data_IF_823932143773
#
_entry.id   IF_823932143773
#
_cell.length_a   1.000
_cell.length_b   1.000
_cell.length_c   1.000
_cell.angle_alpha   90.00
_cell.angle_beta   90.00
_cell.angle_gamma   90.00
#
_symmetry.space_group_name_H-M   'P 1'
#
loop_
_entity.id
_entity.type
_entity.pdbx_description
1 polymer ?
#
# COMPACT_ATOMS: atom_id res chain seq x y z
N UNK A 1 -25.71 -18.81 -18.34
CA UNK A 1 -25.21 -17.20 -18.57
C UNK A 1 -24.24 -17.42 -16.95
N UNK A 2 -23.14 -16.53 -17.09
CA UNK A 2 -22.59 -16.12 -16.31
C UNK A 2 -22.82 -15.03 -15.55
N UNK A 3 -22.51 -14.94 -14.18
CA UNK A 3 -22.82 -13.36 -13.15
C UNK A 3 -21.89 -12.58 -13.89
N UNK A 4 -21.25 -12.75 -14.44
CA UNK A 4 -20.01 -12.15 -15.26
C UNK A 4 -20.55 -11.03 -16.18
N UNK A 5 -21.97 -11.12 -16.73
CA UNK A 5 -22.63 -10.52 -18.08
C UNK A 5 -23.23 -9.10 -17.88
N UNK A 6 -23.55 -9.04 -16.38
CA UNK A 6 -24.67 -8.35 -15.96
C UNK A 6 -23.99 -6.53 -14.92
N UNK A 7 -23.35 -6.22 -15.19
CA UNK A 7 -22.94 -4.75 -14.70
C UNK A 7 -22.36 -3.82 -16.15
N UNK A 8 -23.96 -3.68 -16.71
CA UNK A 8 -24.15 -2.52 -17.48
C UNK A 8 -24.51 -1.37 -17.04
N UNK A 9 -23.08 -0.55 -17.20
CA UNK A 9 -23.44 1.12 -17.44
C UNK A 9 -24.63 1.83 -16.57
N UNK A 10 -23.72 2.21 -15.61
CA UNK A 10 -24.56 2.96 -15.19
C UNK A 10 -23.57 4.03 -14.54
N UNK A 11 -22.95 4.58 -15.60
CA UNK A 11 -21.73 6.20 -15.11
C UNK A 11 -20.92 6.14 -14.42
N UNK A 12 -20.76 5.12 -13.92
CA UNK A 12 -19.59 4.95 -12.99
C UNK A 12 -17.94 4.64 -13.94
N UNK A 13 -17.00 5.35 -13.19
CA UNK A 13 -15.19 5.77 -13.61
C UNK A 13 -15.20 3.58 -13.66
N UNK A 14 -14.71 3.79 -14.63
CA UNK A 14 -14.12 2.12 -15.04
C UNK A 14 -12.93 2.18 -13.62
N UNK A 15 -12.67 0.65 -13.29
CA UNK A 15 -11.60 0.34 -12.56
C UNK A 15 -10.45 0.62 -13.48
N UNK A 16 -9.72 1.15 -12.47
CA UNK A 16 -8.12 1.75 -13.15
C UNK A 16 -8.02 2.81 -13.20
N UNK A 17 -8.92 3.48 -13.73
CA UNK A 17 -9.21 4.98 -13.62
C UNK A 17 -10.21 6.13 -12.52
N UNK A 18 -10.45 5.17 -11.39
CA UNK A 18 -11.07 5.96 -10.03
C UNK A 18 -9.81 6.31 -9.19
N UNK A 19 -9.99 7.79 -9.10
CA UNK A 19 -8.91 9.17 -8.46
C UNK A 19 -9.75 8.38 -6.88
N UNK A 20 -8.58 8.08 -6.09
CA UNK A 20 -8.92 8.27 -4.68
C UNK A 20 -9.62 9.55 -4.11
N UNK A 21 -9.36 10.75 -4.21
CA UNK A 21 -10.11 11.97 -3.75
C UNK A 21 -11.45 11.52 -4.20
N UNK A 22 -12.15 11.40 -5.47
CA UNK A 22 -13.24 11.51 -6.12
C UNK A 22 -13.88 10.45 -5.62
N UNK A 23 -13.46 9.08 -5.21
CA UNK A 23 -14.27 8.06 -4.85
C UNK A 23 -14.55 7.56 -3.28
N UNK A 24 -13.58 8.59 -2.34
CA UNK A 24 -13.74 8.95 -0.82
C UNK A 24 -15.10 9.88 -1.13
N UNK A 25 -15.33 10.80 -1.62
CA UNK A 25 -16.56 11.67 -1.66
C UNK A 25 -17.51 11.26 -2.31
N UNK A 26 -17.51 10.21 -3.13
CA UNK A 26 -18.71 9.30 -3.92
C UNK A 26 -19.46 8.37 -3.19
N UNK A 27 -18.28 7.84 -2.11
CA UNK A 27 -18.56 6.51 -1.28
C UNK A 27 -18.97 7.26 0.11
N UNK A 28 -18.54 8.51 0.34
CA UNK A 28 -19.40 9.37 1.60
C UNK A 28 -21.16 9.65 0.94
N UNK A 29 -21.34 9.75 -0.34
CA UNK A 29 -22.63 10.22 -0.53
C UNK A 29 -23.22 9.37 -0.57
N UNK A 30 -22.61 8.05 -1.37
CA UNK A 30 -23.38 6.95 -1.53
C UNK A 30 -23.98 6.03 -0.69
N UNK A 31 -22.75 5.92 0.32
CA UNK A 31 -22.52 4.64 1.26
C UNK A 31 -21.81 5.23 2.64
N UNK A 32 -22.80 6.21 2.69
CA UNK A 32 -21.88 6.95 4.11
C UNK A 32 -21.33 6.11 5.49
N UNK A 33 -22.11 5.20 5.88
CA UNK A 33 -21.80 4.57 6.84
C UNK A 33 -20.66 3.25 7.27
N UNK A 34 -20.58 3.11 5.51
CA UNK A 34 -19.43 2.05 5.12
C UNK A 34 -18.40 2.40 6.25
N UNK A 35 -17.70 1.49 6.32
CA UNK A 35 -16.56 1.40 7.64
C UNK A 35 -15.24 1.49 6.45
N UNK A 36 -14.55 2.21 6.58
CA UNK A 36 -13.44 2.02 5.71
C UNK A 36 -11.64 1.96 6.64
N UNK A 37 -11.93 2.45 7.90
CA UNK A 37 -10.93 2.11 8.57
C UNK A 37 -11.32 1.70 10.08
N UNK A 38 -10.67 1.05 11.03
CA UNK A 38 -10.65 0.36 12.24
C UNK A 38 -9.46 0.55 13.44
N UNK A 39 -9.67 0.97 14.36
CA UNK A 39 -8.12 1.23 14.97
C UNK A 39 -9.00 1.10 16.98
N UNK A 40 -7.84 0.23 17.20
CA UNK A 40 -7.99 0.92 19.07
C UNK A 40 -8.61 1.77 19.48
N UNK A 41 -9.41 1.15 20.46
CA UNK A 41 -9.93 3.56 21.25
C UNK A 41 -8.77 3.36 22.24
N UNK A 42 -8.06 2.61 22.74
CA UNK A 42 -6.92 2.54 23.65
C UNK A 42 -6.08 1.46 23.69
N UNK A 43 -4.92 1.92 24.46
CA UNK A 43 -3.89 0.59 24.13
C UNK A 43 -4.45 -0.69 25.27
N UNK A 44 -5.38 -0.68 25.71
CA UNK A 44 -6.25 -1.77 26.40
C UNK A 44 -7.43 -2.17 24.98
N UNK A 45 -6.95 -3.30 23.91
CA UNK A 45 -7.35 -3.65 23.41
C UNK A 45 -9.25 -4.34 23.68
N UNK A 46 -9.99 -4.65 25.07
CA UNK A 46 -10.40 -5.12 25.80
C UNK A 46 -11.35 -3.69 25.83
N UNK A 47 -11.35 -2.69 25.57
CA UNK A 47 -11.90 -1.18 25.56
C UNK A 47 -12.56 -1.14 23.76
N UNK A 48 -12.25 -2.18 23.14
CA UNK A 48 -13.00 -2.26 21.78
C UNK A 48 -11.73 -1.63 20.63
N UNK A 49 -13.11 -1.13 19.55
CA UNK A 49 -12.49 -0.35 18.62
C UNK A 49 -13.41 0.75 17.89
N UNK A 50 -12.85 1.81 17.95
CA UNK A 50 -13.78 2.50 16.83
C UNK A 50 -13.50 2.29 15.44
N UNK A 51 -14.78 2.03 14.84
CA UNK A 51 -14.83 2.57 13.57
C UNK A 51 -14.69 3.43 12.61
N UNK A 52 -14.16 3.98 11.51
CA UNK A 52 -14.43 5.08 10.58
C UNK A 52 -15.45 4.87 10.01
N UNK A 53 -16.04 5.41 9.30
CA UNK A 53 -17.53 5.47 8.34
C UNK A 53 -16.59 6.39 7.18
N UNK A 54 -17.25 6.47 6.27
CA UNK A 54 -16.90 6.85 4.62
C UNK A 54 -16.94 8.50 5.47
N UNK A 55 -18.61 8.83 5.33
CA UNK A 55 -18.32 10.20 6.16
C UNK A 55 -17.88 10.85 6.71
N UNK A 56 -17.14 9.83 7.94
CA UNK A 56 -16.32 11.08 9.13
C UNK A 56 -14.87 11.07 8.72
N UNK A 57 -14.63 9.62 7.61
CA UNK A 57 -13.55 9.90 6.60
C UNK A 57 -13.23 10.80 5.85
N UNK A 58 -14.30 11.28 5.00
CA UNK A 58 -14.29 12.45 4.07
C UNK A 58 -14.61 13.70 4.71
N UNK A 59 -15.18 14.03 5.69
CA UNK A 59 -15.29 15.40 6.44
C UNK A 59 -13.80 15.68 6.93
N UNK A 60 -12.93 14.48 7.62
CA UNK A 60 -11.74 15.03 8.34
C UNK A 60 -10.35 14.97 6.69
N UNK A 61 -11.21 14.54 6.11
CA UNK A 61 -10.37 15.12 4.63
C UNK A 61 -10.12 16.02 4.14
N UNK A 62 -12.27 16.77 4.42
CA UNK A 62 -12.21 18.15 4.20
C UNK A 62 -11.71 18.96 4.66
N UNK A 63 -11.89 18.81 5.80
CA UNK A 63 -11.44 19.98 7.23
C UNK A 63 -9.93 20.01 7.02
N UNK A 64 -8.89 18.69 6.74
CA UNK A 64 -7.63 18.94 6.89
C UNK A 64 -7.18 19.56 5.20
N UNK A 65 -8.04 19.41 4.42
CA UNK A 65 -7.97 20.43 3.09
C UNK A 65 -7.81 21.72 3.02
N UNK A 66 -9.02 22.02 3.73
CA UNK A 66 -9.39 23.53 4.11
C UNK A 66 -8.59 24.21 5.30
N UNK A 67 -7.30 23.16 5.94
CA UNK A 67 -6.85 23.65 6.49
C UNK A 67 -5.50 24.22 6.08
N UNK A 68 -4.36 22.98 5.15
CA UNK A 68 -4.14 23.03 4.45
C UNK A 68 -3.80 24.31 3.40
N UNK A 69 -5.40 24.46 2.82
CA UNK A 69 -5.19 25.96 1.52
C UNK A 69 -4.99 26.56 2.38
N UNK A 70 -5.73 26.98 3.97
CA UNK A 70 -5.52 28.33 4.41
C UNK A 70 -4.08 28.92 4.91
N UNK A 71 -3.31 27.67 5.51
CA UNK A 71 -2.11 27.94 5.88
C UNK A 71 -0.69 28.16 4.68
N UNK A 72 -1.08 26.79 3.37
CA UNK A 72 -0.37 27.04 2.71
C UNK A 72 -0.32 27.62 1.14
N UNK A 73 -1.48 27.46 0.90
CA UNK A 73 -2.66 27.58 -0.44
C UNK A 73 -3.12 26.27 -1.27
N UNK A 74 -3.37 26.57 -2.18
CA UNK A 74 -3.23 25.46 -3.11
C UNK A 74 -2.04 25.24 -4.27
N UNK A 75 -1.16 24.07 -3.88
CA UNK A 75 0.18 23.73 -5.43
C UNK A 75 -0.80 23.83 -6.99
N UNK A 76 -0.04 24.38 -7.50
CA UNK A 76 -0.09 23.99 -9.13
C UNK A 76 0.98 23.28 -9.22
N UNK A 77 2.22 22.76 -9.11
CA UNK A 77 3.81 22.52 -9.14
C UNK A 77 3.71 20.83 -8.10
N UNK A 78 2.47 20.78 -7.44
CA UNK A 78 3.03 19.74 -6.31
C UNK A 78 4.42 19.80 -5.74
N UNK A 79 4.28 21.00 -4.84
CA UNK A 79 5.41 21.08 -3.64
C UNK A 79 5.28 19.75 -2.81
N UNK A 80 6.21 19.31 -2.08
CA UNK A 80 6.36 18.41 -1.19
C UNK A 80 6.04 18.78 0.10
N UNK A 81 5.48 18.35 0.67
CA UNK A 81 4.90 18.68 2.12
C UNK A 81 5.18 16.96 3.13
N UNK A 82 6.42 17.58 3.55
CA UNK A 82 7.05 16.12 4.87
C UNK A 82 5.74 16.13 5.79
N UNK A 83 5.50 14.83 5.84
CA UNK A 83 3.92 14.16 7.05
C UNK A 83 4.68 13.35 8.03
N UNK A 84 4.75 13.96 9.32
CA UNK A 84 5.56 12.92 10.59
C UNK A 84 4.65 12.99 11.58
N UNK A 85 4.05 12.04 12.32
CA UNK A 85 3.35 12.18 13.37
C UNK A 85 2.93 11.28 13.73
N UNK A 86 2.25 10.99 15.00
CA UNK A 86 1.92 9.48 15.55
C UNK A 86 1.23 8.65 14.25
N UNK A 87 1.77 7.25 14.60
CA UNK A 87 1.20 5.98 13.56
C UNK A 87 -0.45 5.96 13.77
N UNK A 88 -0.84 6.90 12.69
CA UNK A 88 -2.31 6.60 13.08
C UNK A 88 -3.28 7.39 11.57
N UNK A 89 -4.61 7.17 11.80
CA UNK A 89 -5.39 7.17 10.66
C UNK A 89 -5.41 8.66 10.17
N UNK A 90 -4.48 9.83 10.74
CA UNK A 90 -4.19 10.88 9.78
C UNK A 90 -3.41 10.71 8.92
N UNK A 91 -2.58 9.52 8.34
CA UNK A 91 -1.84 9.20 7.33
C UNK A 91 -2.66 9.23 5.88
N UNK A 92 -3.77 8.40 6.14
CA UNK A 92 -4.39 8.72 5.06
C UNK A 92 -5.47 9.70 4.97
N UNK A 93 -5.70 10.37 5.77
CA UNK A 93 -6.54 11.63 5.94
C UNK A 93 -5.30 12.71 4.78
N UNK A 94 -4.39 12.87 5.55
CA UNK A 94 -3.08 13.61 5.07
C UNK A 94 -3.30 13.70 3.86
N UNK A 95 -2.74 12.24 2.98
CA UNK A 95 -2.22 11.88 1.68
C UNK A 95 -3.84 12.62 0.76
N UNK A 96 -4.84 11.76 1.16
CA UNK A 96 -6.05 12.39 0.40
C UNK A 96 -6.03 13.76 0.21
N UNK A 97 -6.17 14.83 1.70
CA UNK A 97 -6.05 16.01 1.31
C UNK A 97 -5.04 16.70 0.98
N UNK A 98 -3.69 16.45 0.84
CA UNK A 98 -2.96 16.63 0.18
C UNK A 98 -3.25 16.63 -1.43
N UNK A 99 -3.49 16.03 -2.21
CA UNK A 99 -3.74 15.63 -3.11
C UNK A 99 -5.16 16.44 -3.75
N UNK A 100 -5.65 16.47 -2.90
CA UNK A 100 -6.76 17.45 -2.92
C UNK A 100 -6.02 19.22 -3.25
N UNK A 101 -5.59 19.39 -2.51
CA UNK A 101 -4.83 20.58 -2.84
C UNK A 101 -3.75 20.95 -3.80
N UNK A 102 -3.57 19.95 -4.46
CA UNK A 102 -2.49 19.66 -5.49
C UNK A 102 -0.63 19.74 -5.13
N UNK A 103 -0.70 18.87 -3.54
CA UNK A 103 0.51 18.75 -2.96
C UNK A 103 0.81 17.38 -3.15
N UNK A 104 2.46 17.32 -3.33
CA UNK A 104 2.24 15.60 -2.96
C UNK A 104 3.43 15.18 -1.30
N UNK A 105 2.95 14.48 -0.70
CA UNK A 105 3.17 14.03 0.89
C UNK A 105 4.53 13.32 0.73
N UNK A 106 5.59 13.50 1.38
CA UNK A 106 6.69 12.91 1.75
C UNK A 106 6.16 12.01 3.28
N UNK A 107 6.51 10.42 2.69
CA UNK A 107 6.48 9.99 4.00
C UNK A 107 7.85 9.75 4.88
N UNK A 108 8.29 9.79 5.85
CA UNK A 108 9.79 9.58 6.52
C UNK A 108 9.56 8.63 8.12
N UNK A 109 9.79 7.48 7.87
CA UNK A 109 9.52 7.19 9.33
C UNK A 109 10.36 7.71 10.67
N UNK A 110 9.85 7.93 11.37
CA UNK A 110 9.99 8.28 12.83
C UNK A 110 11.56 7.79 13.05
N UNK A 111 11.44 6.90 12.66
CA UNK A 111 12.48 5.95 13.05
C UNK A 111 13.76 6.03 12.60
N UNK A 112 13.90 7.43 11.16
CA UNK A 112 15.17 7.68 10.96
C UNK A 112 16.08 8.68 11.71
N UNK A 113 17.22 8.98 11.58
CA UNK A 113 18.06 9.60 12.22
C UNK A 113 17.78 10.90 11.44
N UNK A 114 18.09 12.10 11.98
CA UNK A 114 18.08 13.38 11.54
C UNK A 114 18.84 13.90 10.30
N UNK A 115 19.90 13.15 10.01
CA UNK A 115 20.69 12.95 8.35
C UNK A 115 19.95 12.57 7.78
N UNK A 116 19.07 11.32 8.15
CA UNK A 116 18.66 10.80 7.29
C UNK A 116 16.76 11.53 6.64
N UNK A 117 16.30 11.95 7.63
CA UNK A 117 15.73 12.78 7.37
C UNK A 117 15.99 14.22 6.44
N UNK A 118 17.12 14.74 6.81
CA UNK A 118 17.81 15.91 6.07
C UNK A 118 18.28 15.71 4.64
N UNK A 119 18.43 14.58 4.14
CA UNK A 119 19.12 13.65 3.05
C UNK A 119 17.63 13.76 2.06
N UNK A 120 16.08 12.84 2.82
CA UNK A 120 15.44 12.95 2.09
C UNK A 120 14.78 13.99 1.52
N UNK A 121 15.00 15.12 2.89
CA UNK A 121 14.38 16.54 2.07
C UNK A 121 14.96 17.09 1.47
N UNK A 122 16.06 17.16 1.23
CA UNK A 122 17.49 17.83 0.34
C UNK A 122 16.45 17.18 -0.98
N UNK A 123 16.59 15.99 -1.28
CA UNK A 123 16.47 15.38 -2.51
C UNK A 123 15.35 15.08 -2.96
N UNK A 124 14.29 15.50 -2.27
CA UNK A 124 12.96 15.78 -2.72
C UNK A 124 11.96 17.46 -2.35
N UNK A 125 13.61 18.39 -2.71
CA UNK A 125 13.13 19.60 -2.88
C UNK A 125 11.77 19.95 -1.51
N UNK A 126 11.64 19.28 -0.17
CA UNK A 126 10.62 19.32 0.69
C UNK A 126 10.44 20.69 1.25
N UNK A 127 9.82 21.60 1.47
CA UNK A 127 10.45 23.13 1.84
C UNK A 127 9.01 23.33 3.41
N UNK A 128 8.01 22.27 3.44
CA UNK A 128 7.02 22.04 4.08
C UNK A 128 7.10 21.12 5.01
N UNK A 129 6.79 20.85 6.43
CA UNK A 129 6.64 20.20 7.38
C UNK A 129 5.36 20.29 7.85
N UNK A 130 4.78 18.83 7.87
CA UNK A 130 3.37 18.84 9.06
C UNK A 130 3.56 18.07 9.81
N UNK A 131 3.16 18.57 10.85
CA UNK A 131 3.29 17.81 12.23
C UNK A 131 2.07 17.76 12.95
N UNK A 132 2.28 16.52 13.85
CA UNK A 132 1.29 15.94 14.86
C UNK A 132 1.53 17.41 16.12
N UNK A 133 0.83 17.74 16.85
CA UNK A 133 1.49 18.58 18.15
C UNK A 133 2.65 16.84 19.20
N UNK A 134 2.83 17.27 19.80
CA UNK A 134 3.54 16.66 20.79
C UNK A 134 4.93 16.13 20.11
N UNK A 135 4.91 15.49 18.77
CA UNK A 135 5.53 14.87 18.09
C UNK A 135 6.67 15.55 18.07
N UNK A 136 8.11 14.84 18.64
CA UNK A 136 9.63 15.65 18.41
C UNK A 136 9.83 15.64 16.92
N UNK A 137 10.06 17.18 16.30
CA UNK A 137 10.21 17.48 15.17
C UNK A 137 11.87 18.33 15.52
N UNK A 138 12.12 18.53 16.65
CA UNK A 138 13.50 19.82 16.71
C UNK A 138 14.57 19.14 15.78
N UNK A 139 14.83 18.25 15.96
CA UNK A 139 15.97 17.76 14.87
C UNK A 139 16.10 17.79 13.80
N UNK A 140 14.88 17.69 13.50
CA UNK A 140 14.80 18.09 11.99
C UNK A 140 14.93 19.31 11.93
N UNK A 141 13.98 20.05 12.20
CA UNK A 141 14.47 21.50 12.02
C UNK A 141 15.28 22.72 12.76
N UNK A 142 16.73 21.59 13.16
CA UNK A 142 17.82 21.85 13.57
C UNK A 142 18.62 22.11 12.83
N UNK A 143 18.35 20.89 11.21
CA UNK A 143 18.73 20.56 10.60
C UNK A 143 18.50 20.85 9.15
N UNK A 144 17.01 20.86 8.89
CA UNK A 144 16.38 21.67 7.52
C UNK A 144 15.37 23.29 7.92
N UNK A 145 15.97 24.07 7.46
CA UNK A 145 14.85 25.24 7.67
C UNK A 145 13.55 25.01 6.64
N UNK A 146 12.33 24.45 7.50
CA UNK A 146 11.34 24.67 6.60
C UNK A 146 10.01 24.97 7.43
N UNK A 147 9.20 25.86 6.52
CA UNK A 147 7.87 25.95 7.31
C UNK A 147 7.38 25.00 7.92
N UNK A 148 6.66 25.37 9.23
CA UNK A 148 5.87 23.96 9.73
C UNK A 148 4.46 24.72 10.03
N UNK A 149 3.95 23.09 9.62
CA UNK A 149 2.23 23.40 9.90
C UNK A 149 2.11 22.51 11.00
N UNK A 150 1.42 22.96 12.63
CA UNK A 150 0.62 21.82 13.55
C UNK A 150 -0.78 21.15 12.77
N UNK A 151 -0.73 19.83 12.58
CA UNK A 151 -1.93 18.69 12.18
C UNK A 151 -2.79 19.31 13.21
N UNK A 152 -4.17 19.85 12.93
CA UNK A 152 -5.33 19.72 13.85
C UNK A 152 -5.40 17.97 14.34
N UNK A 153 -5.71 17.68 15.62
CA UNK A 153 -5.97 16.96 16.77
C UNK A 153 -7.05 15.73 16.15
N UNK A 154 -6.80 14.80 15.92
CA UNK A 154 -6.91 13.82 15.72
C UNK A 154 -8.95 13.85 16.32
N UNK A 155 -9.03 14.22 17.37
CA UNK A 155 -10.57 14.15 17.83
C UNK A 155 -10.96 15.22 16.68
N UNK A 156 -10.65 16.26 16.66
CA UNK A 156 -11.18 17.37 15.65
C UNK A 156 -11.57 17.19 14.94
N UNK A 157 -10.53 16.29 13.77
CA UNK A 157 -11.00 15.99 12.57
C UNK A 157 -11.93 14.95 12.46
N UNK A 158 -11.86 14.21 13.33
CA UNK A 158 -12.84 12.57 13.78
C UNK A 158 -14.82 13.25 13.94
N UNK A 159 -14.64 14.28 14.85
CA UNK A 159 -15.64 14.92 15.82
C UNK A 159 -16.60 15.71 14.68
N UNK A 160 -17.85 16.50 14.89
CA UNK A 160 -18.32 17.24 14.16
C UNK A 160 -19.85 16.21 12.78
N UNK A 161 -20.33 17.42 12.87
CA UNK A 161 -21.67 16.86 11.65
C UNK A 161 -20.64 17.28 10.57
N UNK A 162 -21.79 17.01 9.25
CA UNK A 162 -21.09 17.35 8.11
C UNK A 162 -20.72 18.56 7.45
N UNK A 163 -19.33 19.05 6.99
CA UNK A 163 -18.60 19.85 6.50
C UNK A 163 -18.46 19.88 5.34
N UNK A 164 -18.23 21.42 4.93
CA UNK A 164 -17.88 21.58 3.58
C UNK A 164 -17.26 21.14 2.76
N UNK A 165 -17.55 20.50 1.72
CA UNK A 165 -16.81 19.48 0.40
C UNK A 165 -15.85 20.51 -0.30
N UNK A 166 -14.52 19.76 0.20
CA UNK A 166 -13.25 20.31 -0.25
C UNK A 166 -13.32 20.02 -2.04
N UNK A 167 -13.32 20.86 -3.44
CA UNK A 167 -13.58 19.80 -4.55
C UNK A 167 -12.35 19.74 -5.13
N UNK A 168 -12.72 18.65 -5.71
CA UNK A 168 -11.65 17.83 -6.42
C UNK A 168 -12.57 17.52 -7.46
N UNK A 169 -11.65 18.63 -9.18
CA UNK A 169 -12.90 18.15 -10.34
C UNK A 169 -11.56 17.72 -11.26
N UNK A 170 -10.85 17.11 -11.07
CA UNK A 170 -9.91 16.26 -12.22
C UNK A 170 -10.66 15.11 -12.50
N UNK A 171 -10.67 14.96 -13.70
CA UNK A 171 -10.98 13.73 -14.18
C UNK A 171 -9.45 12.84 -14.10
N UNK A 172 -9.19 10.96 -14.03
CA UNK A 172 -8.26 10.61 -13.99
C UNK A 172 -7.67 10.69 -15.02
N UNK A 173 -7.75 11.05 -16.49
CA UNK A 173 -6.64 11.30 -17.66
C UNK A 173 -5.98 12.40 -17.82
N UNK A 174 -7.01 13.51 -16.83
CA UNK A 174 -5.95 15.00 -16.25
C UNK A 174 -5.25 14.94 -14.87
N UNK A 175 -5.65 13.80 -13.91
CA UNK A 175 -4.37 13.51 -13.21
C UNK A 175 -3.48 12.47 -12.89
N UNK A 176 -3.91 11.50 -13.75
CA UNK A 176 -3.02 10.10 -13.76
C UNK A 176 -1.24 10.00 -13.60
N UNK A 177 -0.95 11.60 -14.04
CA UNK A 177 0.46 11.85 -13.74
C UNK A 177 0.65 12.51 -12.91
N UNK A 178 -0.40 13.15 -11.94
CA UNK A 178 -0.21 13.64 -10.65
C UNK A 178 0.92 13.41 -9.47
N UNK A 179 1.78 13.81 -9.49
CA UNK A 179 2.46 13.24 -8.13
C UNK A 179 1.84 13.35 -6.86
N UNK A 180 1.61 12.49 -6.17
CA UNK A 180 0.76 12.74 -4.77
C UNK A 180 1.52 11.75 -3.44
N UNK A 181 2.97 11.32 -4.13
CA UNK A 181 3.73 10.56 -2.69
C UNK A 181 4.72 10.67 -2.93
N UNK A 182 6.13 10.60 -2.45
CA UNK A 182 7.13 9.98 -2.41
C UNK A 182 7.47 8.92 -1.31
N UNK A 183 7.87 7.51 -2.33
CA UNK A 183 8.32 6.56 -0.61
C UNK A 183 9.88 6.85 -1.55
N UNK A 184 10.36 6.04 -0.47
CA UNK A 184 12.02 5.58 -0.80
C UNK A 184 12.05 3.98 -1.03
N UNK A 185 13.21 3.50 -1.47
CA UNK A 185 14.10 2.08 -1.55
C UNK A 185 14.99 2.42 -0.74
N UNK A 186 15.56 1.23 -0.34
CA UNK A 186 17.01 1.30 0.33
C UNK A 186 18.04 0.88 -0.80
N UNK A 187 18.89 2.22 -1.60
CA UNK A 187 19.54 1.76 -2.92
C UNK A 187 20.57 0.89 -2.36
N UNK A 188 21.40 0.66 -3.43
CA UNK A 188 22.33 -0.49 -3.31
C UNK A 188 24.32 0.48 -2.92
N UNK A 189 23.96 1.33 -3.10
CA UNK A 189 24.59 2.32 -2.39
C UNK A 189 24.77 2.81 -0.95
N UNK A 190 23.29 2.24 -0.24
CA UNK A 190 23.29 2.53 1.08
C UNK A 190 22.50 3.65 1.33
N UNK A 191 22.43 4.67 0.83
CA UNK A 191 21.44 6.56 0.44
C UNK A 191 20.38 5.91 -0.29
N UNK A 192 18.69 6.00 0.55
CA UNK A 192 17.64 5.07 -0.36
C UNK A 192 17.40 6.48 -0.93
N UNK A 193 16.86 5.63 -2.50
CA UNK A 193 16.76 6.69 -3.31
C UNK A 193 14.80 6.93 -3.26
N UNK A 194 14.63 8.54 -3.79
CA UNK A 194 13.07 8.72 -3.54
C UNK A 194 12.61 8.52 -5.17
N UNK A 195 11.37 7.59 -4.95
CA UNK A 195 10.92 7.69 -5.91
C UNK A 195 8.95 8.15 -5.86
N UNK A 196 8.81 9.18 -6.68
CA UNK A 196 7.59 9.49 -6.39
C UNK A 196 6.57 8.73 -6.81
N UNK A 197 5.26 9.04 -6.36
CA UNK A 197 3.96 8.08 -7.00
C UNK A 197 3.35 8.88 -7.85
N UNK A 198 2.47 8.47 -8.49
CA UNK A 198 1.44 9.38 -9.26
C UNK A 198 -0.01 8.64 -8.72
N UNK A 199 -0.84 9.37 -9.39
CA UNK A 199 -2.13 8.53 -9.42
C UNK A 199 -2.14 7.39 -9.86
N UNK A 200 -1.70 7.12 -11.28
CA UNK A 200 -1.78 6.13 -12.04
C UNK A 200 -1.39 4.45 -11.14
N UNK A 201 0.10 5.15 -10.53
CA UNK A 201 0.79 4.27 -9.85
C UNK A 201 -0.43 3.42 -9.07
N UNK A 202 -1.10 4.47 -8.02
CA UNK A 202 -2.10 4.28 -6.76
C UNK A 202 -3.15 3.40 -7.30
N UNK A 203 -3.63 3.50 -8.64
CA UNK A 203 -4.96 3.11 -9.43
C UNK A 203 -4.71 1.59 -9.84
N UNK A 204 -3.26 1.29 -10.13
CA UNK A 204 -3.21 0.06 -10.40
C UNK A 204 -3.89 -1.45 -9.71
N UNK A 205 -3.45 -0.76 -8.76
CA UNK A 205 -4.49 -1.72 -7.75
C UNK A 205 -5.93 -1.93 -8.26
N UNK A 206 -5.89 -0.77 -8.11
CA UNK A 206 -7.66 -0.94 -8.69
C UNK A 206 -8.18 -1.52 -10.08
N UNK A 207 -6.96 -1.41 -11.05
CA UNK A 207 -6.75 -2.14 -12.60
C UNK A 207 -7.29 -3.39 -12.87
N UNK A 208 -6.31 -4.21 -11.31
CA UNK A 208 -6.28 -5.57 -11.13
C UNK A 208 -7.79 -6.11 -10.64
N UNK A 209 -8.78 -5.36 -10.18
CA UNK A 209 -9.71 -5.90 -10.18
C UNK A 209 -10.78 -6.37 -11.47
N UNK A 210 -10.13 -5.72 -12.66
CA UNK A 210 -10.78 -6.31 -14.23
C UNK A 210 -9.88 -7.95 -14.54
N UNK A 211 -8.50 -8.30 -13.91
CA UNK A 211 -8.22 -9.07 -14.15
C UNK A 211 -8.77 -10.62 -14.18
N UNK A 212 -9.15 -11.15 -15.02
CA UNK A 212 -9.90 -12.59 -15.52
C UNK A 212 -8.73 -13.56 -14.77
N UNK A 213 -9.78 -14.19 -14.18
CA UNK A 213 -8.90 -15.96 -13.79
C UNK A 213 -8.20 -16.69 -14.32
N UNK A 214 -6.80 -16.91 -14.17
CA UNK A 214 -5.77 -16.98 -14.68
C UNK A 214 -5.61 -18.78 -14.74
N UNK A 215 -5.61 -19.44 -15.50
CA UNK A 215 -5.80 -21.10 -15.58
C UNK A 215 -6.81 -21.56 -14.49
N UNK A 216 -8.00 -21.02 -14.15
CA UNK A 216 -9.21 -20.91 -13.15
C UNK A 216 -9.00 -20.29 -11.85
N UNK A 217 -7.43 -19.91 -11.62
CA UNK A 217 -7.37 -18.94 -10.74
C UNK A 217 -7.46 -17.64 -10.34
N UNK A 218 -8.13 -17.25 -9.40
CA UNK A 218 -8.71 -15.78 -9.17
C UNK A 218 -7.58 -14.89 -9.26
N UNK A 219 -7.87 -13.64 -9.75
CA UNK A 219 -6.77 -12.29 -9.42
C UNK A 219 -6.58 -12.32 -8.04
N UNK A 220 -5.13 -11.94 -7.43
CA UNK A 220 -5.03 -12.28 -5.90
C UNK A 220 -5.90 -10.92 -5.60
N UNK A 221 -5.72 -9.63 -6.57
CA UNK A 221 -6.81 -8.47 -5.75
C UNK A 221 -8.46 -8.59 -5.82
N UNK A 222 -8.79 -9.56 -6.76
CA UNK A 222 -10.34 -10.06 -6.62
C UNK A 222 -10.27 -10.56 -5.42
N UNK A 223 -9.92 -11.15 -4.66
CA UNK A 223 -9.87 -12.34 -3.25
C UNK A 223 -10.05 -11.05 -2.64
N UNK A 224 -9.50 -9.76 -2.44
CA UNK A 224 -9.64 -8.85 -1.61
C UNK A 224 -10.83 -8.08 -1.78
N UNK A 225 -11.59 -7.80 -2.87
CA UNK A 225 -12.78 -7.58 -2.78
C UNK A 225 -14.07 -8.37 -2.31
N UNK A 226 -13.82 -8.09 -1.09
CA UNK A 226 -14.90 -8.61 0.15
C UNK A 226 -15.63 -7.83 0.68
N UNK A 227 -16.80 -7.29 0.74
CA UNK A 227 -17.55 -6.38 1.55
C UNK A 227 -17.65 -6.99 2.84
N UNK A 228 -17.73 -6.29 3.63
CA UNK A 228 -17.51 -6.46 5.09
C UNK A 228 -16.51 -7.33 5.76
N UNK A 229 -15.30 -7.62 4.80
CA UNK A 229 -14.07 -8.50 5.77
C UNK A 229 -13.25 -7.25 5.89
N UNK A 230 -12.69 -7.37 7.32
CA UNK A 230 -11.74 -6.70 8.23
C UNK A 230 -10.28 -7.47 8.12
N UNK A 231 -9.93 -6.65 7.12
CA UNK A 231 -8.16 -6.93 7.07
C UNK A 231 -7.28 -5.78 7.71
N UNK A 232 -6.71 -6.76 8.92
CA UNK A 232 -5.56 -6.45 9.57
C UNK A 232 -4.40 -5.59 8.61
N UNK A 233 -3.98 -4.29 8.96
CA UNK A 233 -2.99 -4.15 8.47
C UNK A 233 -1.71 -3.55 9.21
N UNK A 234 -0.83 -5.16 9.36
CA UNK A 234 0.77 -5.04 10.14
C UNK A 234 1.56 -4.54 9.19
N UNK A 235 1.36 -3.83 8.35
CA UNK A 235 2.27 -2.87 7.61
C UNK A 235 2.58 -1.56 8.06
N UNK A 236 3.76 -0.94 8.55
CA UNK A 236 3.62 0.15 8.95
C UNK A 236 3.38 1.33 7.76
N UNK A 237 2.38 2.21 9.01
CA UNK A 237 1.42 3.16 7.44
C UNK A 237 2.35 4.22 7.96
N UNK A 238 3.68 4.61 8.41
CA UNK A 238 4.44 5.72 8.33
C UNK A 238 5.41 5.94 7.26
N UNK A 239 5.37 4.08 6.77
CA UNK A 239 6.11 4.10 5.14
C UNK A 239 4.80 3.64 3.75
N UNK A 240 4.79 4.77 2.82
CA UNK A 240 4.55 4.96 1.77
C UNK A 240 3.40 3.95 1.05
N UNK A 241 4.18 2.81 1.21
CA UNK A 241 3.96 1.54 0.58
C UNK A 241 2.48 0.99 2.01
N UNK A 242 2.84 1.18 2.80
CA UNK A 242 1.66 0.61 3.91
C UNK A 242 0.55 1.31 3.68
N UNK A 243 0.27 2.88 3.45
CA UNK A 243 -0.75 3.84 3.34
C UNK A 243 -1.18 3.19 2.13
N UNK A 244 -0.34 3.28 1.13
CA UNK A 244 -0.83 2.51 -0.62
C UNK A 244 -1.48 1.35 -0.25
N UNK A 245 -1.10 0.28 0.26
CA UNK A 245 -1.89 -0.84 -0.04
C UNK A 245 -3.06 -0.65 1.51
N UNK A 246 -3.48 0.16 2.38
CA UNK A 246 -4.07 0.17 3.10
C UNK A 246 -5.21 0.95 2.32
N UNK A 247 -4.95 2.08 2.55
CA UNK A 247 -5.89 3.10 1.26
C UNK A 247 -6.48 2.18 -0.33
N UNK A 248 -5.72 1.61 -0.62
CA UNK A 248 -6.30 0.39 -1.40
C UNK A 248 -7.22 -0.40 -1.31
N UNK A 249 -6.82 -1.12 -0.29
CA UNK A 249 -7.90 -1.95 0.15
C UNK A 249 -9.04 -1.54 0.57
N UNK A 250 -9.08 -0.46 1.20
CA UNK A 250 -10.02 0.40 1.99
C UNK A 250 -11.10 0.81 0.90
N UNK A 251 -10.57 1.64 -0.09
CA UNK A 251 -11.05 2.44 -1.46
C UNK A 251 -11.90 1.60 -2.50
N UNK A 252 -10.95 0.79 -3.14
CA UNK A 252 -11.11 -0.17 -4.39
C UNK A 252 -11.98 -1.29 -3.83
N UNK A 253 -11.35 -2.01 -3.17
CA UNK A 253 -11.56 -3.69 -2.95
C UNK A 253 -12.68 -3.43 -1.73
N UNK A 254 -13.18 -2.60 -1.29
CA UNK A 254 -14.39 -2.15 -0.10
C UNK A 254 -14.34 -2.98 1.06
N UNK A 255 -13.29 -2.67 1.59
CA UNK A 255 -12.56 -4.07 2.59
C UNK A 255 -13.01 -2.84 3.71
N UNK A 256 -12.81 -2.81 4.96
CA UNK A 256 -12.32 -2.41 6.29
C UNK A 256 -10.84 -2.56 6.67
N UNK A 257 -10.49 -1.41 6.81
CA UNK A 257 -8.68 -1.85 7.11
C UNK A 257 -8.37 -1.60 8.76
N UNK A 258 -8.32 -2.54 9.36
CA UNK A 258 -7.44 -2.55 10.86
C UNK A 258 -6.35 -2.36 11.03
N UNK A 259 -6.43 -1.21 11.57
CA UNK A 259 -5.19 -0.28 12.37
C UNK A 259 -4.45 -0.56 13.71
N UNK A 260 -3.34 -1.43 13.46
CA UNK A 260 -2.46 -1.19 15.29
C UNK A 260 -2.69 -0.01 15.85
N UNK A 261 -2.23 -0.36 17.42
CA UNK A 261 -1.75 0.60 18.30
C UNK A 261 -0.32 1.14 17.26
N UNK A 262 -0.30 2.38 17.81
CA UNK A 262 0.87 3.41 17.41
C UNK A 262 2.00 2.23 17.36
N UNK A 263 3.12 2.21 16.37
CA UNK A 263 4.28 1.35 16.63
C UNK A 263 4.13 0.50 15.69
N UNK A 264 5.49 -0.27 15.75
CA UNK A 264 5.76 -1.45 14.75
C UNK A 264 4.56 -2.39 15.04
N UNK A 265 4.27 -3.35 14.44
CA UNK A 265 3.82 -4.18 15.05
C UNK A 265 4.13 -6.20 14.89
N UNK A 266 3.90 -6.26 16.49
CA UNK A 266 5.30 -7.23 17.01
C UNK A 266 4.14 -8.22 17.11
N UNK A 267 4.33 -10.15 17.26
CA UNK A 267 3.79 -10.96 17.78
C UNK A 267 2.43 -10.77 18.55
N UNK A 268 2.72 -10.24 19.48
CA UNK A 268 2.07 -9.50 20.75
C UNK A 268 0.86 -8.69 20.69
N UNK A 269 1.37 -7.80 19.40
CA UNK A 269 0.28 -7.16 18.84
C UNK A 269 -0.80 -7.47 17.68
N UNK A 270 -0.03 -8.83 16.70
CA UNK A 270 -0.77 -9.78 16.15
C UNK A 270 -1.58 -10.44 16.86
N UNK A 271 -1.22 -11.40 18.18
CA UNK A 271 -2.46 -11.78 18.72
C UNK A 271 -3.57 -11.48 19.63
N UNK A 272 -3.27 -9.81 19.85
CA UNK A 272 -4.76 -9.03 19.86
C UNK A 272 -5.15 -8.55 19.20
N UNK A 273 -5.17 -8.35 17.76
CA UNK A 273 -5.73 -8.31 16.63
C UNK A 273 -6.77 -9.63 16.57
N UNK A 274 -6.18 -10.81 16.35
CA UNK A 274 -6.59 -11.90 16.32
C UNK A 274 -8.14 -12.08 17.34
N UNK A 275 -8.16 -12.02 18.85
CA UNK A 275 -8.62 -12.06 19.59
C UNK A 275 -9.79 -10.74 19.34
N UNK A 276 -9.38 -9.70 19.33
CA UNK A 276 -10.21 -8.29 19.35
C UNK A 276 -10.20 -7.59 18.35
N UNK A 277 -9.31 -7.90 17.33
CA UNK A 277 -9.81 -6.76 16.12
C UNK A 277 -10.97 -7.55 15.25
N UNK A 278 -11.53 -8.67 15.68
CA UNK A 278 -12.41 -9.16 14.35
C UNK A 278 -12.17 -9.21 12.95
N UNK A 279 -10.45 -9.68 12.79
CA UNK A 279 -9.90 -9.71 11.66
C UNK A 279 -10.07 -11.12 10.49
N UNK A 280 -10.16 -11.18 9.33
CA UNK A 280 -10.37 -12.19 8.81
C UNK A 280 -9.33 -12.74 7.83
N UNK A 281 -8.47 -11.63 8.35
CA UNK A 281 -7.07 -11.73 6.64
C UNK A 281 -5.84 -10.62 7.32
N UNK A 282 -4.72 -10.57 6.91
CA UNK A 282 -3.86 -9.93 7.25
C UNK A 282 -2.99 -9.60 6.22
N UNK A 283 -2.26 -7.88 6.18
CA UNK A 283 -1.41 -7.59 5.53
C UNK A 283 0.37 -7.29 6.28
N UNK A 284 0.86 -8.71 5.96
CA UNK A 284 2.27 -7.96 7.33
C UNK A 284 3.35 -8.18 6.31
N UNK A 285 4.38 -7.70 7.22
CA UNK A 285 6.26 -7.85 6.60
C UNK A 285 6.24 -9.23 7.21
N UNK A 286 7.34 -9.75 6.24
CA UNK A 286 8.17 -11.26 6.42
C UNK A 286 8.62 -10.75 8.56
N UNK A 287 9.29 -10.10 8.95
CA UNK A 287 9.98 -10.13 9.81
C UNK A 287 8.68 -10.48 11.23
N UNK A 288 7.34 -9.70 11.05
CA UNK A 288 6.47 -10.34 11.92
C UNK A 288 5.87 -11.59 11.53
N UNK A 289 6.01 -12.03 10.46
CA UNK A 289 5.46 -13.60 10.43
C UNK A 289 6.57 -14.56 11.28
N UNK A 290 7.86 -14.04 10.78
CA UNK A 290 8.96 -14.64 11.28
C UNK A 290 9.01 -14.34 12.90
N UNK A 291 8.50 -14.01 13.70
CA UNK A 291 8.46 -13.51 14.89
C UNK A 291 7.16 -14.84 15.61
N UNK A 292 6.10 -14.31 14.74
CA UNK A 292 5.03 -15.30 15.01
C UNK A 292 5.36 -16.82 14.73
N UNK A 293 5.86 -17.74 14.21
CA UNK A 293 6.31 -18.27 14.19
C UNK A 293 7.22 -19.27 14.90
N UNK A 294 7.61 -18.04 16.07
CA UNK A 294 8.41 -18.64 17.25
C UNK A 294 7.03 -18.81 18.61
N UNK A 295 5.92 -18.36 18.24
CA UNK A 295 4.73 -18.68 19.58
C UNK A 295 3.64 -19.67 18.79
N UNK A 296 3.55 -20.86 19.24
CA UNK A 296 2.99 -22.16 19.08
C UNK A 296 1.30 -21.67 19.52
N UNK A 297 1.26 -20.51 20.38
CA UNK A 297 0.17 -20.22 20.88
C UNK A 297 -0.42 -18.88 19.96
N UNK A 298 0.12 -18.66 19.15
CA UNK A 298 -0.30 -17.88 18.31
C UNK A 298 -0.65 -18.31 17.36
N UNK A 299 0.14 -18.99 16.51
CA UNK A 299 0.12 -20.32 15.38
C UNK A 299 -1.44 -21.19 15.55
N UNK A 300 -2.01 -21.29 16.39
CA UNK A 300 -3.45 -21.88 16.55
C UNK A 300 -3.95 -21.35 16.12
N UNK A 301 -4.14 -19.37 16.19
CA UNK A 301 -5.32 -18.92 16.27
C UNK A 301 -5.26 -18.34 14.47
N UNK A 302 -4.26 -18.54 14.14
CA UNK A 302 -4.14 -18.02 12.50
C UNK A 302 -5.00 -18.78 11.74
N UNK A 303 -5.54 -20.08 11.95
CA UNK A 303 -6.73 -21.00 11.43
C UNK A 303 -7.54 -20.10 11.80
N UNK A 304 -8.01 -18.86 11.86
CA UNK A 304 -9.17 -18.06 12.29
C UNK A 304 -9.20 -17.35 10.77
N UNK A 305 -7.85 -17.19 10.04
CA UNK A 305 -7.62 -16.32 9.22
C UNK A 305 -8.09 -16.53 7.78
N UNK A 306 -9.13 -16.45 6.85
CA UNK A 306 -8.35 -16.94 5.47
C UNK A 306 -7.78 -16.92 4.46
N UNK A 307 -6.76 -16.45 4.80
CA UNK A 307 -5.44 -15.76 4.37
C UNK A 307 -4.36 -14.60 4.44
N UNK A 308 -3.25 -15.02 4.99
CA UNK A 308 -2.18 -13.40 5.07
C UNK A 308 -1.44 -13.20 3.66
N UNK A 309 -1.62 -11.86 3.12
CA UNK A 309 -0.77 -11.32 2.41
C UNK A 309 0.56 -11.22 2.94
N UNK A 310 1.63 -11.42 2.30
CA UNK A 310 3.08 -10.79 2.86
C UNK A 310 4.10 -10.22 1.88
N UNK A 311 4.84 -9.09 2.49
CA UNK A 311 5.37 -8.21 1.87
C UNK A 311 7.10 -8.14 2.09
N UNK A 312 7.88 -8.07 1.49
CA UNK A 312 9.19 -7.59 1.94
C UNK A 312 10.42 -7.93 1.42
N UNK A 313 11.27 -7.32 1.44
CA UNK A 313 12.37 -7.74 1.04
C UNK A 313 13.51 -9.06 1.31
N UNK A 314 13.41 -9.82 0.67
CA UNK A 314 14.00 -11.29 0.87
C UNK A 314 12.97 -12.55 0.58
N UNK A 315 13.55 -13.31 1.04
CA UNK A 315 13.11 -14.56 1.84
C UNK A 315 12.17 -14.27 3.20
N UNK A 316 10.93 -15.39 3.21
CA UNK A 316 10.77 -15.60 4.22
C UNK A 316 11.42 -16.87 4.38
N UNK A 317 11.59 -17.22 5.95
CA UNK A 317 12.52 -18.79 6.10
C UNK A 317 11.58 -19.88 5.82
N UNK A 318 12.20 -20.45 4.89
CA UNK A 318 11.29 -22.11 4.81
C UNK A 318 10.34 -22.89 5.83
N UNK A 319 11.29 -22.99 7.36
CA UNK A 319 10.48 -23.39 8.06
C UNK A 319 9.29 -22.17 8.79
N UNK A 320 9.78 -21.35 8.67
CA UNK A 320 8.23 -20.36 9.36
C UNK A 320 7.25 -20.54 8.06
N UNK A 321 7.45 -20.12 6.82
CA UNK A 321 6.39 -20.67 5.94
C UNK A 321 5.64 -21.80 6.15
N UNK A 322 6.62 -23.04 6.27
CA UNK A 322 5.88 -24.38 6.32
C UNK A 322 5.43 -24.55 7.56
N UNK A 323 5.48 -23.70 8.90
CA UNK A 323 4.88 -23.95 10.03
C UNK A 323 3.43 -22.89 9.80
N UNK A 324 3.34 -21.76 9.30
CA UNK A 324 2.32 -21.22 9.44
C UNK A 324 1.15 -21.47 7.98
N UNK A 325 1.43 -21.95 7.10
CA UNK A 325 0.97 -22.58 6.01
C UNK A 325 -0.22 -23.73 6.06
N UNK A 326 0.40 -24.62 8.02
CA UNK A 326 -0.46 -25.60 8.09
C UNK A 326 -1.62 -25.01 8.56
N UNK A 327 -1.72 -23.43 8.84
CA UNK A 327 -2.86 -23.13 9.42
C UNK A 327 -3.94 -22.22 8.84
N UNK A 328 -3.15 -21.56 7.66
CA UNK A 328 -4.20 -20.39 6.91
C UNK A 328 -3.04 -20.42 5.26
N UNK A 329 -3.81 -19.93 5.14
CA UNK A 329 -3.22 -19.47 3.49
C UNK A 329 -2.65 -18.15 3.02
N UNK A 330 -1.28 -18.78 2.73
CA UNK A 330 -0.09 -17.88 2.59
C UNK A 330 0.12 -17.08 1.11
N UNK A 331 -0.03 -16.01 0.98
CA UNK A 331 0.17 -15.29 -0.67
C UNK A 331 1.31 -14.31 -0.42
N UNK A 332 2.67 -14.45 -1.13
CA UNK A 332 3.40 -13.60 -1.57
C UNK A 332 3.19 -12.87 -2.36
N UNK A 333 3.44 -11.31 -2.27
CA UNK A 333 2.86 -10.01 -2.99
C UNK A 333 4.21 -9.45 -3.64
N UNK A 334 4.31 -9.33 -4.40
CA UNK A 334 5.59 -8.83 -5.14
C UNK A 334 5.44 -7.33 -5.54
N UNK A 335 6.06 -6.19 -4.76
CA UNK A 335 5.81 -5.20 -5.00
C UNK A 335 6.97 -4.34 -4.71
N UNK A 336 7.41 -3.20 -5.61
CA UNK A 336 8.26 -2.30 -5.61
C UNK A 336 8.21 -0.60 -5.83
N UNK A 337 8.85 0.27 -5.10
CA UNK A 337 8.34 1.60 -5.08
C UNK A 337 8.52 2.15 -6.69
N UNK A 338 8.97 1.22 -7.28
CA UNK A 338 9.26 1.59 -9.14
C UNK A 338 8.07 1.02 -10.05
N UNK A 339 7.81 -0.21 -9.84
CA UNK A 339 6.74 -1.02 -9.92
C UNK A 339 5.50 -0.88 -9.31
N UNK A 340 5.31 -0.60 -8.16
CA UNK A 340 4.26 -0.87 -7.35
C UNK A 340 3.38 -2.24 -7.32
N UNK A 341 2.77 -2.32 -7.88
CA UNK A 341 2.01 -3.73 -7.38
C UNK A 341 2.26 -4.97 -8.93
N UNK A 342 2.41 -6.05 -8.92
CA UNK A 342 2.22 -6.78 -10.05
C UNK A 342 0.78 -7.62 -9.91
N UNK A 343 0.33 -7.77 -10.90
CA UNK A 343 -1.10 -8.73 -10.75
C UNK A 343 -0.56 -10.21 -11.50
N UNK A 344 -1.01 -10.75 -9.98
CA UNK A 344 -0.69 -11.53 -9.34
C UNK A 344 -2.25 -12.52 -9.10
N UNK A 345 -2.04 -14.08 -9.00
CA UNK A 345 -3.22 -14.98 -8.81
C UNK A 345 -3.12 -15.82 -8.02
N UNK A 346 -4.23 -16.29 -7.35
CA UNK A 346 -4.06 -17.12 -6.10
C UNK A 346 -3.15 -18.73 -6.57
N UNK A 347 -2.48 -18.94 -5.22
CA UNK A 347 -1.28 -20.25 -5.29
C UNK A 347 -2.38 -21.39 -4.28
N UNK A 348 -1.68 -22.44 -4.20
CA UNK A 348 -2.11 -23.77 -3.24
C UNK A 348 -1.49 -23.39 -2.25
N UNK A 349 -1.95 -23.58 -0.92
CA UNK A 349 -1.68 -23.38 0.41
C UNK A 349 -0.23 -23.65 0.47
N UNK A 350 0.22 -25.15 -0.33
CA UNK A 350 1.59 -26.20 -0.32
C UNK A 350 2.64 -25.16 -0.91
N UNK A 351 2.47 -24.05 -1.58
CA UNK A 351 3.46 -23.29 -2.37
C UNK A 351 2.92 -22.03 -2.48
N UNK A 352 3.16 -21.66 -0.98
CA UNK A 352 3.50 -20.51 -0.05
C UNK A 352 4.70 -19.60 -0.36
N UNK A 353 5.28 -20.34 -0.86
CA UNK A 353 6.87 -19.82 -1.66
C UNK A 353 6.60 -18.95 -2.89
N UNK A 354 5.76 -19.48 -3.79
CA UNK A 354 5.31 -19.06 -5.18
C UNK A 354 4.45 -18.36 -5.18
N UNK A 355 4.33 -17.31 -6.22
CA UNK A 355 3.34 -16.34 -7.15
C UNK A 355 3.55 -16.74 -7.99
N UNK A 356 1.83 -17.17 -8.79
CA UNK A 356 1.14 -16.91 -10.04
C UNK A 356 1.77 -15.83 -10.43
N UNK A 357 2.54 -15.35 -11.27
CA UNK A 357 2.41 -14.17 -12.16
C UNK A 357 1.65 -14.34 -13.59
N UNK A 358 0.74 -13.06 -13.96
CA UNK A 358 0.08 -13.01 -15.01
C UNK A 358 1.13 -12.54 -16.43
N UNK A 359 1.78 -13.37 -17.06
CA UNK A 359 2.53 -12.79 -18.37
C UNK A 359 2.05 -11.85 -19.22
N UNK A 360 0.61 -12.02 -19.42
CA UNK A 360 0.25 -11.15 -20.53
C UNK A 360 -0.15 -9.20 -19.99
N UNK A 361 -0.69 -9.71 -18.54
CA UNK A 361 -1.17 -8.18 -18.20
C UNK A 361 0.07 -7.77 -17.78
N UNK A 362 1.18 -8.25 -17.06
CA UNK A 362 2.39 -7.35 -16.38
C UNK A 362 3.31 -7.55 -17.49
N UNK A 363 2.87 -8.34 -18.96
CA UNK A 363 3.67 -8.24 -20.00
C UNK A 363 5.18 -8.19 -19.60
N UNK A 364 4.91 -9.54 -18.74
CA UNK A 364 6.47 -9.92 -18.87
C UNK A 364 7.04 -11.08 -19.15
N UNK A 365 8.60 -11.53 -19.22
CA UNK A 365 9.19 -11.98 -19.92
C UNK A 365 10.15 -12.90 -18.78
N UNK A 366 10.37 -14.39 -18.53
CA UNK A 366 11.51 -14.88 -17.61
C UNK A 366 12.32 -15.19 -18.56
N UNK A 367 13.64 -14.50 -18.50
CA UNK A 367 14.53 -14.71 -19.00
C UNK A 367 15.88 -15.78 -18.36
N UNK A 368 16.01 -16.51 -19.00
CA UNK A 368 17.52 -17.31 -18.12
C UNK A 368 18.45 -16.57 -17.96
N UNK A 369 18.91 -16.89 -17.05
CA UNK A 369 20.48 -15.99 -16.32
C UNK A 369 21.65 -16.86 -17.27
N UNK A 370 21.90 -18.11 -17.12
CA UNK A 370 23.30 -18.51 -17.76
C UNK A 370 22.09 -19.57 -18.93
N UNK A 371 23.37 -20.23 -19.40
CA UNK A 371 23.29 -20.92 -20.64
C UNK A 371 22.81 -22.49 -19.46
N UNK A 372 21.86 -23.30 -19.66
CA UNK A 372 22.00 -24.43 -18.91
C UNK A 372 21.13 -23.95 -17.24
N UNK A 373 20.75 -22.82 -16.91
CA UNK A 373 20.45 -22.53 -15.89
C UNK A 373 18.82 -22.83 -15.34
N UNK A 374 18.44 -23.09 -14.25
CA UNK A 374 17.18 -23.37 -13.52
C UNK A 374 16.74 -21.77 -13.18
N UNK A 375 17.68 -20.84 -12.87
CA UNK A 375 17.12 -19.38 -12.79
C UNK A 375 17.04 -18.28 -13.94
N UNK A 376 16.27 -17.74 -13.49
CA UNK A 376 15.24 -16.95 -14.62
C UNK A 376 15.10 -15.48 -13.65
N UNK A 377 15.34 -14.26 -14.54
CA UNK A 377 15.15 -12.95 -14.05
C UNK A 377 14.02 -12.49 -15.28
N UNK A 378 13.22 -11.63 -14.35
CA UNK A 378 12.00 -11.08 -14.63
C UNK A 378 12.29 -9.85 -15.26
N UNK A 379 11.91 -9.91 -16.56
CA UNK A 379 11.66 -8.49 -17.45
C UNK A 379 10.32 -8.21 -17.57
N UNK A 380 10.25 -6.60 -17.24
CA UNK A 380 8.92 -6.12 -17.82
C UNK A 380 8.96 -6.09 -19.63
N UNK A 381 8.25 -6.19 -20.15
CA UNK A 381 8.36 -5.69 -21.88
C UNK A 381 6.73 -4.61 -21.80
N UNK A 382 7.26 -3.19 -22.35
CA UNK A 382 6.23 -2.39 -22.58
C UNK A 382 5.06 -2.99 -23.21
N UNK A 383 3.85 -2.77 -23.15
CA UNK A 383 2.81 -3.25 -23.80
C UNK A 383 1.56 -1.98 -23.53
N UNK A 384 1.21 -1.05 -24.71
CA UNK A 384 0.42 -0.17 -24.85
C UNK A 384 -1.10 -0.87 -24.54
N UNK A 385 -1.22 -1.80 -24.79
CA UNK A 385 -2.63 -2.38 -24.55
C UNK A 385 -3.04 -2.75 -22.83
N UNK A 386 -1.98 -3.00 -22.00
CA UNK A 386 -1.79 -3.13 -20.56
C UNK A 386 -1.20 -2.01 -20.07
N UNK A 387 -0.84 -0.49 -20.48
CA UNK A 387 -0.23 -0.04 -19.85
C UNK A 387 -0.89 0.48 -18.37
N UNK A 388 -1.88 0.50 -18.31
CA UNK A 388 -2.36 0.15 -16.67
C UNK A 388 -1.79 -0.50 -15.36
N UNK A 389 -1.50 -2.07 -16.20
CA UNK A 389 -0.86 -2.39 -15.19
C UNK A 389 0.62 -2.59 -15.08
N UNK A 390 1.49 -1.39 -15.87
CA UNK A 390 3.01 -1.59 -16.25
C UNK A 390 3.16 -0.78 -15.23
N UNK A 391 3.21 -0.65 -13.76
CA UNK A 391 3.89 0.93 -13.01
C UNK A 391 5.13 0.82 -13.28
N UNK A 392 5.97 -0.15 -13.69
CA UNK A 392 7.66 0.13 -13.84
C UNK A 392 7.64 1.06 -15.06
N UNK A 393 6.44 1.39 -15.64
CA UNK A 393 7.06 2.49 -17.24
C UNK A 393 6.48 3.87 -16.60
N UNK A 394 5.75 3.88 -15.82
CA UNK A 394 5.83 4.91 -15.01
C UNK A 394 6.75 6.03 -14.55
N UNK A 395 7.90 4.63 -13.49
CA UNK A 395 8.88 5.28 -13.59
C UNK A 395 10.22 5.40 -14.54
N UNK A 396 9.80 4.49 -15.64
CA UNK A 396 11.05 4.24 -16.85
C UNK A 396 10.05 4.93 -17.96
N UNK A 397 9.88 5.88 -18.03
CA UNK A 397 8.92 6.17 -19.11
C UNK A 397 9.80 5.95 -20.71
N UNK A 398 10.56 6.01 -20.73
CA UNK A 398 11.60 6.09 -22.20
C UNK A 398 12.01 4.49 -22.48
N UNK A 399 11.89 3.53 -21.29
CA UNK A 399 12.11 2.13 -21.63
C UNK A 399 11.50 1.65 -22.38
N UNK A 400 11.85 0.76 -23.05
CA UNK A 400 10.63 -0.30 -23.52
C UNK A 400 11.05 -1.44 -22.94
N UNK A 401 11.69 -1.84 -22.36
CA UNK A 401 12.19 -2.93 -21.25
C UNK A 401 12.67 -2.69 -20.48
N UNK A 402 12.46 -3.63 -19.11
CA UNK A 402 13.23 -3.18 -17.87
C UNK A 402 13.28 -4.30 -16.64
N UNK A 403 14.58 -5.28 -16.77
CA UNK A 403 14.81 -6.19 -15.62
C UNK A 403 14.76 -5.65 -13.87
N UNK A 404 13.67 -6.71 -13.46
CA UNK A 404 13.51 -6.05 -12.26
C UNK A 404 14.66 -6.27 -11.09
N UNK A 405 15.78 -7.25 -12.02
CA UNK A 405 16.64 -7.37 -11.30
C UNK A 405 16.97 -8.30 -10.22
N UNK A 406 16.09 -9.08 -9.63
CA UNK A 406 15.74 -10.10 -8.84
C UNK A 406 15.79 -11.76 -9.68
N UNK A 407 16.41 -12.54 -9.07
CA UNK A 407 16.50 -14.40 -9.70
C UNK A 407 14.88 -15.09 -9.51
N UNK A 408 14.75 -16.01 -10.20
CA UNK A 408 13.41 -16.11 -9.51
C UNK A 408 13.42 -18.15 -9.81
N UNK A 409 13.16 -18.91 -9.78
CA UNK A 409 13.13 -20.68 -10.15
C UNK A 409 11.67 -20.77 -10.55
N UNK A 410 11.39 -21.74 -11.64
CA UNK A 410 9.98 -22.20 -11.57
C UNK A 410 9.61 -23.24 -11.22
N UNK A 411 8.32 -23.48 -10.82
CA UNK A 411 7.91 -24.38 -10.27
C UNK A 411 7.44 -25.64 -10.91
N UNK A 412 8.05 -26.90 -10.33
CA UNK A 412 8.49 -28.21 -11.18
C UNK A 412 7.37 -28.39 -12.01
N UNK A 413 6.00 -27.88 -11.73
CA UNK A 413 4.84 -28.53 -12.04
C UNK A 413 3.84 -27.61 -12.62
N UNK A 414 3.13 -26.21 -12.38
CA UNK A 414 3.09 -25.55 -12.26
C UNK A 414 2.99 -24.20 -13.13
N UNK A 415 2.51 -23.95 -14.36
CA UNK A 415 2.71 -22.91 -15.03
C UNK A 415 2.42 -21.76 -14.16
N UNK A 416 3.39 -20.54 -14.85
CA UNK A 416 3.42 -19.03 -14.36
C UNK A 416 3.84 -18.83 -13.03
N UNK A 417 4.11 -20.16 -12.13
CA UNK A 417 4.29 -19.97 -10.29
C UNK A 417 6.15 -19.63 -10.27
N UNK A 418 6.15 -19.23 -9.87
CA UNK A 418 7.93 -18.75 -9.62
C UNK A 418 7.96 -18.30 -8.70
N UNK A 419 9.11 -19.04 -8.36
CA UNK A 419 9.75 -18.62 -6.48
C UNK A 419 10.97 -17.75 -6.25
N UNK A 420 10.63 -16.73 -5.65
CA UNK A 420 12.07 -15.76 -5.50
C UNK A 420 13.37 -16.45 -4.94
N UNK A 421 14.31 -16.70 -5.42
CA UNK A 421 15.57 -16.93 -5.36
C UNK A 421 17.05 -15.37 -4.55
N UNK A 422 16.15 -14.35 -4.33
CA UNK A 422 17.35 -13.67 -4.35
C UNK A 422 17.78 -12.20 -5.24
N UNK A 423 18.83 -11.85 -4.84
CA UNK A 423 19.33 -11.08 -6.28
C UNK A 423 20.65 -11.63 -6.94
N UNK A 424 20.73 -11.16 -7.63
CA UNK A 424 22.44 -11.86 -8.58
C UNK A 424 23.61 -11.43 -7.73
N UNK A 425 24.49 -12.15 -6.97
CA UNK A 425 26.20 -11.52 -6.50
C UNK A 425 26.29 -10.74 -7.65
N UNK A 426 26.29 -9.51 -7.82
CA UNK A 426 27.47 -8.38 -7.94
C UNK A 426 28.60 -9.45 -8.42
N UNK A 427 29.05 -9.70 -9.75
CA UNK A 427 30.13 -10.05 -10.04
C UNK A 427 30.99 -8.44 -10.04
N UNK A 428 32.10 -8.88 -8.52
CA UNK A 428 33.35 -7.45 -8.84
C UNK A 428 34.22 -7.72 -10.11
N UNK A 429 33.63 -6.58 -11.15
CA UNK A 429 34.70 -6.88 -11.74
C UNK A 429 36.21 -6.33 -11.55
#
# INVERSE_FOLDING_TARGET
MSYWDTVMDSGDVPYGKRLVPSLVDQIAVEDPERICFSFPRSSNFADGFQDLSYRTFANAVNKTAYFIHTEIGRSSCFETVLYIGYPDVRYFIVLVALIKTGHKVLFSSHSNTSARHADLIKRTDCTILLYTAGFPVSGILESCRMETLCMPELQYLLQGTAFDVYPYTKTFDQAEYDPIMVTHTSSASGQPEPVVWTNSMLAQGDAHLRVPPLNGRPALFSILQDAGRRKFSALPIYHGTGVANSLGIAVFCKGTVVIGPPGQTTAGTFDLMLDYGRINSASCEIATLEEIATRPDILRKLGQLKHITYIGAGSMSTKCGDLISQYTQLFPVIASSESSILVQHTTDREDWQYMCLNPIYNGIQMRSVYPNSELYELWFIRNPEYQQFQGIFNYFPRQQEVAMSDLYSKHPTKEHHWKHEGRPKRRSS
#
